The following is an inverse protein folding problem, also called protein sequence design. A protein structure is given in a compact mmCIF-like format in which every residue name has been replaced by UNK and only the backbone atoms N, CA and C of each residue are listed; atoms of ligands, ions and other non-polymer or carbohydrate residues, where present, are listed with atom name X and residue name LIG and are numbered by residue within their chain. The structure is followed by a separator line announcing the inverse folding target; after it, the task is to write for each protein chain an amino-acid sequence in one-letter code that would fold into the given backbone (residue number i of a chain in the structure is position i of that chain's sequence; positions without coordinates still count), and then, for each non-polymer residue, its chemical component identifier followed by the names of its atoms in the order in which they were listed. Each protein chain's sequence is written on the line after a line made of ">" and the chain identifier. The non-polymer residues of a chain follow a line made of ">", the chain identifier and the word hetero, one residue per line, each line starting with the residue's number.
data_IF_487510128909
#
_entry.id   IF_487510128909
#
_cell.length_a   1.000
_cell.length_b   1.000
_cell.length_c   1.000
_cell.angle_alpha   90.00
_cell.angle_beta   90.00
_cell.angle_gamma   90.00
#
_symmetry.space_group_name_H-M   'P 1'
#
loop_
_entity.id
_entity.type
_entity.pdbx_description
1 polymer ?
#
# COMPACT_ATOMS: atom_id res chain seq x y z
N UNK A 1 -8.73 -22.41 -9.53
CA UNK A 1 -9.45 -21.52 -9.32
C UNK A 1 -9.19 -20.34 -9.12
N UNK A 2 -9.51 -18.62 -10.14
CA UNK A 2 -9.46 -17.70 -9.59
C UNK A 2 -10.23 -17.07 -8.49
N UNK A 3 -9.62 -16.88 -7.80
CA UNK A 3 -10.05 -16.44 -6.29
C UNK A 3 -10.82 -15.08 -6.15
N UNK A 4 -11.20 -14.38 -7.49
CA UNK A 4 -11.85 -13.37 -7.22
C UNK A 4 -13.71 -12.94 -7.25
N UNK A 5 -13.93 -14.34 -5.90
CA UNK A 5 -15.16 -13.69 -5.48
C UNK A 5 -15.30 -12.51 -4.98
N UNK A 6 -16.28 -11.63 -5.60
CA UNK A 6 -17.38 -10.49 -5.31
C UNK A 6 -18.28 -10.68 -4.46
N UNK A 7 -18.61 -9.71 -3.78
CA UNK A 7 -19.88 -9.40 -2.71
C UNK A 7 -20.79 -8.94 -3.80
N UNK A 8 -21.71 -10.05 -3.86
CA UNK A 8 -22.59 -9.52 -5.01
C UNK A 8 -24.46 -8.87 -4.66
N UNK A 9 -24.59 -8.58 -2.81
CA UNK A 9 -25.58 -8.69 -2.21
C UNK A 9 -24.56 -8.49 -0.61
N UNK A 10 -25.08 -6.97 -0.18
CA UNK A 10 -24.94 -6.57 1.06
C UNK A 10 -26.12 -5.73 1.68
N UNK A 11 -26.61 -6.04 2.65
CA UNK A 11 -28.32 -5.70 3.34
C UNK A 11 -27.42 -3.98 3.82
N UNK A 12 -26.63 -3.41 4.24
CA UNK A 12 -26.39 -2.18 4.54
C UNK A 12 -25.15 -1.71 3.65
N UNK A 13 -25.19 -1.46 2.72
CA UNK A 13 -24.00 -0.97 1.90
C UNK A 13 -24.18 0.61 1.85
N UNK A 14 -22.98 1.03 2.76
CA UNK A 14 -22.78 2.62 3.19
C UNK A 14 -21.20 2.94 2.00
N UNK A 15 -21.72 2.49 0.82
CA UNK A 15 -20.17 2.14 -0.25
C UNK A 15 -18.79 2.43 0.25
N UNK A 16 -18.56 2.53 1.98
CA UNK A 16 -17.36 2.61 2.37
C UNK A 16 -16.52 1.71 1.87
N UNK A 17 -14.84 2.22 1.18
CA UNK A 17 -13.87 1.43 0.74
C UNK A 17 -13.48 0.41 2.09
N UNK A 18 -13.73 1.03 3.35
CA UNK A 18 -13.32 0.12 4.57
C UNK A 18 -13.77 -0.87 4.69
N UNK A 19 -15.71 -0.46 4.83
CA UNK A 19 -16.68 -1.84 4.89
C UNK A 19 -16.63 -2.49 3.43
N UNK A 20 -17.92 -3.22 3.77
CA UNK A 20 -18.60 -4.44 2.68
C UNK A 20 -19.39 -3.64 1.53
N UNK A 21 -18.92 -3.43 0.49
CA UNK A 21 -20.14 -3.03 -0.64
C UNK A 21 -20.02 -4.16 -1.77
N UNK A 22 -21.15 -3.66 -2.69
CA UNK A 22 -21.46 -4.97 -3.82
C UNK A 22 -20.52 -4.22 -5.22
N UNK A 23 -20.06 -5.37 -5.38
CA UNK A 23 -19.00 -5.53 -6.11
C UNK A 23 -17.05 -5.41 -5.51
N UNK A 24 -17.26 -5.72 -4.29
CA UNK A 24 -16.02 -5.48 -3.75
C UNK A 24 -15.35 -7.07 -3.45
N UNK A 25 -14.27 -6.75 -4.08
CA UNK A 25 -13.57 -8.24 -4.20
C UNK A 25 -12.61 -8.63 -2.41
N UNK A 26 -13.28 -9.66 -2.00
CA UNK A 26 -12.85 -10.43 -1.00
C UNK A 26 -10.99 -9.93 -0.72
N UNK A 27 -10.80 -9.60 0.62
CA UNK A 27 -9.26 -9.07 0.78
C UNK A 27 -8.99 -7.97 0.46
N UNK A 28 -9.43 -7.35 -0.93
CA UNK A 28 -8.56 -6.18 -1.52
C UNK A 28 -8.51 -5.08 -0.84
N UNK A 29 -7.26 -4.33 -0.96
CA UNK A 29 -6.26 -3.39 -0.14
C UNK A 29 -6.79 -1.92 -0.82
N UNK A 30 -7.00 -1.15 -0.06
CA UNK A 30 -7.21 0.00 -0.73
C UNK A 30 -5.91 1.13 -0.44
N UNK A 31 -5.43 2.17 -0.68
CA UNK A 31 -4.15 2.47 -0.65
C UNK A 31 -3.94 3.99 -1.90
N UNK A 32 -3.07 4.47 -0.77
CA UNK A 32 -2.58 5.91 -2.19
C UNK A 32 -1.25 5.35 -2.94
N UNK A 33 -0.78 5.73 -4.08
CA UNK A 33 0.12 5.24 -5.36
C UNK A 33 0.70 6.36 -4.93
N UNK A 34 2.34 5.72 -4.67
CA UNK A 34 3.45 6.32 -4.83
C UNK A 34 3.81 7.00 -6.01
N UNK A 35 3.94 8.29 -6.12
CA UNK A 35 4.85 8.82 -7.22
C UNK A 35 6.07 8.17 -7.66
N UNK A 36 6.57 8.18 -8.75
CA UNK A 36 7.69 7.40 -8.84
C UNK A 36 8.99 8.24 -8.69
N UNK A 37 9.51 9.22 -8.03
CA UNK A 37 9.39 10.16 -7.13
C UNK A 37 9.57 10.77 -5.96
N UNK A 38 10.84 10.56 -4.91
CA UNK A 38 10.56 11.40 -3.39
C UNK A 38 10.41 12.82 -3.82
N UNK A 39 9.74 13.57 -2.82
CA UNK A 39 9.79 15.20 -3.28
C UNK A 39 11.15 15.68 -2.96
N UNK A 40 11.45 17.12 -4.02
CA UNK A 40 12.43 17.40 -4.25
C UNK A 40 13.07 18.50 -2.94
N UNK A 41 14.61 18.36 -3.59
CA UNK A 41 14.63 20.17 -2.48
C UNK A 41 13.76 21.57 -2.83
N UNK A 42 13.84 21.70 -4.28
CA UNK A 42 13.02 23.13 -5.24
C UNK A 42 11.22 22.24 -4.41
N UNK A 43 10.46 21.23 -4.10
CA UNK A 43 9.16 21.14 -4.10
C UNK A 43 8.98 21.14 -2.45
N UNK A 44 10.25 20.86 -1.90
CA UNK A 44 10.03 21.40 -0.48
C UNK A 44 10.10 22.72 -0.03
N UNK A 45 10.79 23.58 -0.72
CA UNK A 45 10.84 24.94 -0.84
C UNK A 45 9.73 25.99 -1.33
N UNK A 46 9.63 25.34 -2.58
CA UNK A 46 8.10 26.35 -3.37
C UNK A 46 7.05 25.75 -3.71
N UNK A 47 7.12 24.41 -2.91
CA UNK A 47 5.73 23.61 -3.56
C UNK A 47 5.76 22.64 -4.71
N UNK A 48 4.97 22.04 -4.78
CA UNK A 48 4.70 20.94 -5.66
C UNK A 48 4.10 21.87 -7.02
N UNK A 49 4.83 21.28 -8.25
CA UNK A 49 4.29 22.18 -9.81
C UNK A 49 2.57 21.17 -10.12
N UNK A 50 1.89 21.76 -10.33
CA UNK A 50 -0.06 20.90 -10.27
C UNK A 50 0.77 21.15 -12.35
N UNK A 51 -0.38 20.48 -12.50
CA UNK A 51 -0.55 20.59 -14.22
C UNK A 51 -1.37 21.51 -15.07
N UNK A 52 -1.47 22.65 -14.23
CA UNK A 52 -1.91 23.62 -14.64
C UNK A 52 -0.66 24.80 -14.34
N UNK A 53 0.80 24.59 -13.78
CA UNK A 53 1.98 25.37 -14.39
C UNK A 53 1.58 25.93 -12.84
N UNK A 54 0.65 26.01 -11.92
CA UNK A 54 0.53 26.63 -10.34
C UNK A 54 1.01 25.54 -9.38
N UNK A 55 1.27 26.26 -8.11
CA UNK A 55 2.18 25.47 -7.02
C UNK A 55 1.70 25.79 -5.80
N UNK A 56 1.54 24.34 -5.35
CA UNK A 56 0.94 24.70 -4.02
C UNK A 56 1.67 24.10 -3.31
N UNK A 57 1.58 24.25 -1.59
CA UNK A 57 2.69 24.05 -0.34
C UNK A 57 2.53 22.66 -0.22
N UNK A 58 3.33 21.38 0.27
CA UNK A 58 3.13 20.20 0.50
C UNK A 58 2.74 19.55 1.72
N UNK A 59 2.45 20.66 2.81
CA UNK A 59 2.05 20.43 3.78
C UNK A 59 0.54 21.11 4.33
N UNK A 60 0.45 22.34 3.32
CA UNK A 60 -0.92 23.08 3.06
C UNK A 60 -1.73 22.84 2.18
N UNK A 61 -1.71 21.72 1.72
CA UNK A 61 -2.46 21.55 0.37
C UNK A 61 -2.08 20.42 -0.01
N UNK A 62 -0.92 19.92 -0.94
CA UNK A 62 -0.89 19.05 -1.41
C UNK A 62 -1.28 17.61 -1.06
N UNK A 63 -0.38 17.24 0.24
CA UNK A 63 -0.68 15.96 1.32
C UNK A 63 -1.02 16.26 2.86
N UNK A 64 -1.65 17.25 2.73
CA UNK A 64 -2.21 18.12 4.16
C UNK A 64 -3.26 16.77 4.60
N UNK A 65 -3.94 16.32 4.18
CA UNK A 65 -4.68 15.42 4.34
C UNK A 65 -4.01 13.74 5.03
N UNK A 66 -2.89 13.48 4.58
CA UNK A 66 -2.28 12.82 5.29
C UNK A 66 -1.14 13.01 6.63
N UNK A 67 -1.12 14.47 6.57
CA UNK A 67 -0.37 15.28 7.85
C UNK A 67 -0.95 14.61 9.12
N UNK A 68 -0.01 14.48 9.79
CA UNK A 68 -0.82 13.95 11.35
C UNK A 68 0.33 14.70 12.24
N UNK A 69 -0.45 15.40 13.36
CA UNK A 69 0.28 16.70 14.11
C UNK A 69 1.62 16.49 14.60
N UNK A 70 2.20 15.82 14.15
CA UNK A 70 3.76 15.94 14.70
C UNK A 70 4.80 15.68 13.55
N UNK A 71 4.70 15.49 12.02
CA UNK A 71 4.96 14.74 10.70
C UNK A 71 4.40 15.67 9.60
N UNK A 72 5.93 16.29 9.27
CA UNK A 72 5.90 17.30 7.85
C UNK A 72 6.61 16.72 7.00
N UNK A 73 5.93 16.07 5.91
CA UNK A 73 6.73 16.10 4.80
C UNK A 73 7.57 17.14 3.95
N UNK A 74 9.23 16.52 3.47
CA UNK A 74 10.28 17.24 2.91
C UNK A 74 10.77 16.88 2.20
N UNK A 75 12.19 17.67 1.80
CA UNK A 75 12.59 16.68 1.08
C UNK A 75 13.02 15.06 1.06
N UNK A 76 13.01 14.23 0.64
CA UNK A 76 13.02 12.49 0.50
C UNK A 76 12.18 11.86 0.79
N UNK A 77 11.11 13.09 1.71
CA UNK A 77 9.50 11.90 1.43
C UNK A 77 8.97 11.63 0.49
N UNK A 78 7.80 10.64 1.00
CA UNK A 78 7.47 9.53 -0.17
C UNK A 78 6.10 10.34 -0.74
N UNK A 79 6.30 10.85 -2.17
CA UNK A 79 5.39 11.64 -2.68
C UNK A 79 4.10 11.06 -3.21
N UNK A 80 3.07 11.02 -3.24
CA UNK A 80 1.79 10.02 -3.47
C UNK A 80 1.41 11.21 -4.72
N UNK A 81 1.03 10.36 -5.31
CA UNK A 81 -0.12 10.55 -6.99
C UNK A 81 -1.49 11.38 -6.46
N UNK A 82 -1.90 12.48 -6.92
CA UNK A 82 -2.87 12.98 -7.10
C UNK A 82 -3.77 12.27 -8.77
N UNK A 83 -4.21 11.84 -8.35
CA UNK A 83 -4.84 11.05 -8.97
C UNK A 83 -6.38 11.31 -10.05
N UNK A 84 -6.92 12.31 -9.17
CA UNK A 84 -8.27 12.89 -9.74
C UNK A 84 -7.39 14.72 -10.23
N UNK A 85 -6.17 15.17 -10.25
CA UNK A 85 -6.19 16.54 -10.68
C UNK A 85 -6.46 17.28 -10.26
N UNK A 86 -6.97 17.36 -8.43
CA UNK A 86 -7.47 18.53 -8.02
C UNK A 86 -6.60 19.24 -7.33
N UNK A 87 -5.31 19.00 -7.27
CA UNK A 87 -4.03 19.54 -6.83
C UNK A 87 -3.84 19.40 -5.50
N UNK A 88 -4.39 18.22 -4.62
CA UNK A 88 -4.27 17.23 -3.48
C UNK A 88 -4.29 16.18 -3.32
N UNK A 89 -4.10 15.28 -2.22
CA UNK A 89 -3.92 13.77 -2.24
C UNK A 89 -4.47 13.78 -0.84
N UNK A 90 -5.83 12.89 -1.54
CA UNK A 90 -6.69 12.91 0.05
C UNK A 90 -7.77 11.34 -0.76
N UNK A 91 -8.55 11.13 0.58
CA UNK A 91 -9.64 9.76 0.66
C UNK A 91 -10.74 10.24 0.04
N UNK A 92 -11.34 11.28 -0.21
CA UNK A 92 -12.52 12.18 -0.94
C UNK A 92 -13.54 11.52 0.15
N UNK A 93 -14.77 11.33 0.18
CA UNK A 93 -15.01 10.68 1.38
C UNK A 93 -15.18 9.08 1.66
N UNK A 94 -14.23 8.48 1.55
CA UNK A 94 -13.84 7.04 1.01
C UNK A 94 -15.14 5.95 0.71
N UNK A 95 -15.57 6.39 -0.18
CA UNK A 95 -16.44 5.15 -0.64
C UNK A 95 -16.16 4.97 -2.26
N UNK A 96 -16.82 4.09 -2.37
CA UNK A 96 -16.48 3.52 -3.99
C UNK A 96 -16.47 5.17 -4.90
N UNK A 97 -18.09 5.30 -5.02
CA UNK A 97 -17.93 6.59 -5.86
C UNK A 97 -17.55 8.02 -5.52
N UNK A 98 -16.55 8.01 -4.41
CA UNK A 98 -15.76 9.37 -3.86
C UNK A 98 -14.72 8.78 -3.29
N UNK A 99 -13.56 8.35 -3.43
CA UNK A 99 -12.56 7.69 -3.13
C UNK A 99 -11.54 8.63 -2.77
N UNK A 100 -11.51 10.01 -3.55
CA UNK A 100 -10.42 10.82 -4.04
C UNK A 100 -9.04 10.29 -4.72
N UNK A 101 -7.93 10.10 -3.62
CA UNK A 101 -6.55 9.55 -4.53
C UNK A 101 -6.74 8.03 -4.18
N UNK A 102 -7.42 7.23 -3.42
CA UNK A 102 -7.30 5.70 -3.27
C UNK A 102 -7.73 4.78 -4.88
N UNK A 103 -6.83 4.48 -4.76
CA UNK A 103 -7.02 2.92 -5.21
C UNK A 103 -6.58 1.56 -5.02
N UNK A 104 -7.18 0.19 -5.48
CA UNK A 104 -6.72 -1.21 -5.03
C UNK A 104 -5.48 -1.55 -5.63
N UNK A 105 -4.81 -1.18 -4.42
CA UNK A 105 -2.78 -1.65 -4.43
C UNK A 105 -3.29 -3.18 -4.32
N UNK A 106 -3.80 -3.68 -4.09
CA UNK A 106 -3.33 -5.28 -3.51
C UNK A 106 -4.93 -6.04 -2.85
N UNK A 107 -4.66 -7.19 -2.73
CA UNK A 107 -6.06 -7.91 -2.28
C UNK A 107 -5.12 -8.94 -1.20
N UNK A 108 -5.25 -9.12 -0.01
CA UNK A 108 -5.01 -10.27 0.84
C UNK A 108 -5.33 -11.69 0.71
N UNK A 109 -6.29 -11.98 0.02
CA UNK A 109 -6.67 -13.32 -0.31
C UNK A 109 -5.78 -13.82 -1.23
N UNK A 110 -5.16 -15.23 -1.30
CA UNK A 110 -4.36 -15.86 -2.24
C UNK A 110 -5.39 -15.58 -3.61
N UNK A 111 -4.48 -15.59 -4.75
CA UNK A 111 -5.04 -15.91 -6.12
C UNK A 111 -4.98 -16.94 -6.73
N UNK A 112 -4.15 -17.66 -6.12
CA UNK A 112 -4.10 -19.27 -6.14
C UNK A 112 -3.42 -20.31 -5.22
N UNK A 113 -3.63 -21.35 -4.64
CA UNK A 113 -2.88 -22.36 -3.86
C UNK A 113 -2.91 -23.26 -5.10
N UNK A 114 -1.70 -24.02 -4.52
CA UNK A 114 -1.10 -25.03 -5.38
C UNK A 114 -0.72 -26.24 -4.24
N UNK A 115 -0.46 -27.61 -4.52
CA UNK A 115 0.32 -28.56 -3.55
C UNK A 115 0.60 -29.92 -4.43
N UNK A 116 1.83 -30.30 -4.39
CA UNK A 116 2.70 -31.57 -5.09
C UNK A 116 2.90 -32.75 -4.07
N UNK A 117 2.20 -33.35 -4.09
CA UNK A 117 2.55 -34.35 -3.19
C UNK A 117 2.86 -35.69 -4.30
N UNK A 118 4.42 -36.06 -4.14
CA UNK A 118 4.86 -37.17 -5.02
C UNK A 118 5.53 -38.16 -3.76
N UNK A 119 5.49 -39.96 -3.88
CA UNK A 119 6.15 -40.40 -3.09
C UNK A 119 6.42 -41.86 -4.22
N UNK A 120 7.70 -42.47 -3.48
CA UNK A 120 8.52 -42.94 -4.50
C UNK A 120 9.08 -44.35 -3.17
N UNK A 121 9.15 -45.46 -3.86
CA UNK A 121 9.23 -46.99 -2.65
C UNK A 121 9.99 -47.72 -3.52
N UNK A 122 11.16 -48.00 -2.66
CA UNK A 122 12.29 -49.10 -3.71
C UNK A 122 13.03 -49.46 -2.59
N UNK A 123 13.13 -50.88 -2.73
CA UNK A 123 13.98 -51.43 -2.15
C UNK A 123 13.70 -51.40 -0.72
N UNK A 124 12.65 -51.08 0.43
CA UNK A 124 12.39 -51.05 1.24
C UNK A 124 12.92 -49.69 1.98
N UNK A 125 13.09 -48.75 1.01
CA UNK A 125 13.50 -47.44 1.57
C UNK A 125 11.82 -46.85 0.59
N UNK A 126 11.16 -45.68 1.80
CA UNK A 126 9.61 -44.91 1.36
C UNK A 126 10.43 -43.58 1.71
N UNK A 127 10.10 -42.84 0.77
CA UNK A 127 9.98 -41.58 -0.02
C UNK A 127 8.83 -40.71 0.00
N UNK A 128 8.25 -39.50 0.96
CA UNK A 128 7.40 -39.13 0.36
C UNK A 128 7.86 -37.61 0.60
N UNK A 129 7.54 -36.67 -0.70
CA UNK A 129 7.17 -35.15 0.28
C UNK A 129 6.13 -34.04 -0.50
N UNK A 130 5.76 -32.72 -0.05
CA UNK A 130 4.52 -32.31 0.15
C UNK A 130 5.16 -31.64 -0.65
N UNK A 131 5.04 -30.02 -0.98
CA UNK A 131 5.30 -28.69 -1.57
C UNK A 131 3.86 -28.15 -1.51
N UNK A 132 3.53 -27.22 -1.09
CA UNK A 132 2.67 -26.07 -0.68
C UNK A 132 3.32 -25.34 -1.51
N UNK A 133 2.23 -24.12 -2.02
CA UNK A 133 2.62 -22.48 -1.79
C UNK A 133 1.21 -22.03 -2.67
N UNK A 134 1.50 -20.90 -1.80
CA UNK A 134 0.54 -19.76 -2.18
C UNK A 134 1.00 -18.76 -3.16
N UNK A 135 -0.26 -18.07 -4.54
CA UNK A 135 0.61 -17.44 -5.31
C UNK A 135 -0.17 -15.79 -5.54
N UNK A 136 -0.01 -15.03 -5.59
CA UNK A 136 -0.20 -13.57 -5.83
C UNK A 136 -1.14 -13.05 -4.10
N UNK A 137 -0.73 -12.62 -3.50
CA UNK A 137 -1.34 -12.32 -1.88
C UNK A 137 -0.25 -10.89 -1.47
N UNK A 138 -1.24 -10.16 -1.55
CA UNK A 138 -0.26 -8.88 -0.52
C UNK A 138 -0.51 -8.84 0.60
N UNK A 139 -0.28 -8.07 1.58
CA UNK A 139 -0.33 -8.18 2.70
C UNK A 139 0.53 -6.58 3.44
N UNK A 140 -0.07 -5.88 4.33
CA UNK A 140 0.27 -4.62 4.45
C UNK A 140 1.72 -5.72 6.02
N UNK A 141 2.85 -4.84 5.72
CA UNK A 141 4.14 -5.14 6.65
C UNK A 141 3.65 -3.98 7.75
N UNK A 142 3.82 -4.91 9.05
CA UNK A 142 3.66 -3.56 10.27
C UNK A 142 4.97 -4.83 11.16
N UNK A 143 5.88 -4.62 10.73
CA UNK A 143 7.19 -5.44 11.28
C UNK A 143 8.11 -4.51 11.34
N UNK A 144 8.88 -4.60 12.51
CA UNK A 144 9.98 -3.43 12.98
C UNK A 144 11.00 -3.71 12.29
N UNK A 145 11.18 -4.79 11.75
CA UNK A 145 11.98 -5.07 10.96
C UNK A 145 12.13 -4.25 9.88
N UNK A 146 11.09 -3.96 9.13
CA UNK A 146 10.62 -3.41 8.03
C UNK A 146 10.67 -2.00 8.23
N UNK A 147 9.43 -1.81 9.00
CA UNK A 147 9.35 -0.17 9.82
C UNK A 147 10.70 0.25 10.48
N UNK A 148 11.53 0.92 10.59
CA UNK A 148 12.10 1.73 11.70
C UNK A 148 11.23 2.23 12.47
N UNK A 149 11.60 2.43 13.92
CA UNK A 149 11.08 3.39 14.76
C UNK A 149 9.69 2.99 15.21
N UNK A 150 9.38 2.12 14.95
CA UNK A 150 7.82 1.69 15.37
C UNK A 150 7.42 1.75 16.68
N UNK A 151 7.97 1.62 17.32
CA UNK A 151 7.87 1.06 18.70
C UNK A 151 8.66 2.23 19.69
N UNK A 152 8.49 3.12 19.08
CA UNK A 152 9.63 4.74 19.89
C UNK A 152 11.08 4.19 20.01
N UNK A 153 11.22 4.57 21.24
CA UNK A 153 12.97 4.67 21.83
C UNK A 153 13.44 2.95 22.16
N UNK A 154 12.56 2.53 22.02
CA UNK A 154 13.39 1.01 22.18
C UNK A 154 12.72 -0.07 20.81
N UNK A 155 13.00 0.85 19.86
CA UNK A 155 13.37 -0.23 18.63
C UNK A 155 14.58 -0.32 18.25
N UNK A 156 15.18 -1.63 17.67
CA UNK A 156 16.28 -1.73 17.60
C UNK A 156 16.15 -1.13 15.94
N UNK A 157 17.52 -0.91 15.53
CA UNK A 157 17.50 -0.93 13.84
C UNK A 157 18.63 -1.68 13.25
N UNK A 158 17.51 -2.35 12.38
CA UNK A 158 18.48 -3.45 11.50
C UNK A 158 19.06 -2.76 10.38
N UNK A 159 20.02 -3.73 9.71
CA UNK A 159 21.19 -3.16 9.24
C UNK A 159 20.62 -2.21 7.41
N UNK A 160 19.66 -3.24 7.15
CA UNK A 160 18.78 -3.33 6.33
C UNK A 160 18.05 -1.72 6.27
N UNK A 161 17.92 -1.62 7.15
CA UNK A 161 17.16 0.00 7.90
C UNK A 161 17.81 1.45 7.11
N UNK A 162 19.16 1.36 7.17
CA UNK A 162 20.22 2.24 6.95
C UNK A 162 20.57 2.37 5.81
N UNK A 163 19.82 2.11 4.39
CA UNK A 163 19.69 2.66 3.01
C UNK A 163 18.10 3.44 3.06
N UNK A 164 18.60 4.80 2.99
CA UNK A 164 17.39 5.99 3.49
C UNK A 164 17.87 6.55 2.40
N UNK A 165 17.14 7.70 1.65
CA UNK A 165 17.58 8.96 1.14
C UNK A 165 18.24 10.10 1.74
N UNK A 166 19.16 9.88 0.94
CA UNK A 166 20.17 11.32 1.21
C UNK A 166 20.18 12.02 0.06
N UNK A 167 20.04 13.47 -0.07
CA UNK A 167 20.79 13.98 -1.14
C UNK A 167 21.15 13.50 -2.63
N UNK A 168 22.39 12.66 -2.04
CA UNK A 168 23.11 12.22 -2.79
C UNK A 168 22.96 10.96 -3.62
N UNK A 169 21.56 10.42 -3.42
CA UNK A 169 21.27 8.74 -4.01
C UNK A 169 20.02 9.12 -4.62
#
# INVERSE_FOLDING_TARGET
>A
ADSKAKITDWGTNTGAITGYYVGKEWGEIWGFKTADAYFTADEAANGVVLADGSRVGINEVYQKALYKSSFRYGEGDVKYEDLNGDGKVDSGKGTIDDHGDLIRIGNTTPRYEYSLRAGLQWKGLDFDFLFQGVGKREMWSQSSRILPLTQGRSTNIFTNQFDYYTPEN
#
